data_IF_034390291224
#
_entry.id   IF_034390291224
#
_cell.length_a   1.000
_cell.length_b   1.000
_cell.length_c   1.000
_cell.angle_alpha   90.00
_cell.angle_beta   90.00
_cell.angle_gamma   90.00
#
_symmetry.space_group_name_H-M   'P 1'
#
loop_
_entity.id
_entity.type
_entity.pdbx_description
1 polymer ?
#
# COMPACT_ATOMS: atom_id res chain seq x y z
N UNK A 1 -16.48 69.12 -18.49
CA UNK A 1 -17.54 68.58 -18.91
C UNK A 1 -16.63 67.32 -19.66
N UNK A 2 -16.70 66.08 -19.44
CA UNK A 2 -17.80 65.35 -18.23
C UNK A 2 -16.66 64.28 -17.76
N UNK A 3 -17.29 64.16 -16.20
CA UNK A 3 -16.43 62.77 -15.28
C UNK A 3 -16.75 61.47 -16.46
N UNK A 4 -16.13 60.15 -16.09
CA UNK A 4 -16.46 59.20 -15.35
C UNK A 4 -15.37 58.37 -14.91
N UNK A 5 -15.25 57.75 -13.57
CA UNK A 5 -15.85 57.29 -12.46
C UNK A 5 -14.66 56.09 -12.41
N UNK A 6 -13.93 56.35 -10.80
CA UNK A 6 -12.86 54.84 -10.23
C UNK A 6 -14.26 54.22 -9.77
N UNK A 7 -13.64 52.94 -9.38
CA UNK A 7 -14.26 52.28 -8.26
C UNK A 7 -13.40 51.35 -7.46
N UNK A 8 -13.14 51.73 -6.47
CA UNK A 8 -12.51 51.13 -5.33
C UNK A 8 -13.61 49.68 -4.42
N UNK A 9 -13.79 48.77 -4.29
CA UNK A 9 -14.02 48.12 -3.37
C UNK A 9 -13.40 48.17 -2.21
N UNK A 10 -13.63 48.70 -1.03
CA UNK A 10 -13.94 48.60 0.07
C UNK A 10 -14.24 47.23 0.95
N UNK A 11 -14.21 45.82 1.44
CA UNK A 11 -14.93 45.13 1.96
C UNK A 11 -14.82 45.41 3.87
N UNK A 12 -16.10 46.47 4.04
CA UNK A 12 -16.07 46.55 5.76
C UNK A 12 -16.51 45.43 6.39
N UNK A 13 -15.91 45.13 7.49
CA UNK A 13 -15.80 44.30 8.72
C UNK A 13 -16.84 44.61 9.51
N UNK A 14 -17.77 43.70 9.47
CA UNK A 14 -18.95 43.78 10.89
C UNK A 14 -18.56 43.02 11.98
N UNK A 15 -19.07 43.81 13.25
CA UNK A 15 -18.49 42.74 14.24
C UNK A 15 -19.54 41.38 14.59
N UNK A 16 -19.30 40.71 15.12
CA UNK A 16 -20.41 39.33 15.36
C UNK A 16 -20.16 39.75 16.86
N UNK A 17 -21.30 39.74 17.51
CA UNK A 17 -22.21 40.22 18.64
C UNK A 17 -22.47 38.83 18.75
N UNK A 18 -22.28 39.04 20.52
CA UNK A 18 -22.57 37.63 21.34
C UNK A 18 -23.58 37.58 22.10
N UNK A 19 -24.59 36.43 21.95
CA UNK A 19 -25.67 36.43 22.97
C UNK A 19 -26.11 35.21 23.65
N UNK A 20 -26.23 34.76 24.74
CA UNK A 20 -26.22 33.49 25.09
C UNK A 20 -26.56 31.98 25.06
N UNK A 21 -26.49 31.20 25.43
CA UNK A 21 -27.33 29.92 25.45
C UNK A 21 -28.45 29.85 26.64
N UNK A 22 -29.74 29.53 25.94
CA UNK A 22 -30.75 28.72 27.11
C UNK A 22 -29.97 27.47 27.67
N UNK A 23 -30.38 27.33 28.90
CA UNK A 23 -30.28 26.12 29.62
C UNK A 23 -31.22 25.40 29.23
N UNK A 24 -31.07 24.10 29.22
CA UNK A 24 -32.16 22.82 29.34
C UNK A 24 -31.90 21.81 30.62
N UNK A 25 -32.72 22.09 30.93
CA UNK A 25 -33.35 20.97 32.45
C UNK A 25 -33.02 19.78 31.89
N UNK A 26 -32.23 18.80 33.06
CA UNK A 26 -32.13 17.32 33.16
C UNK A 26 -33.61 16.85 33.57
N UNK A 27 -33.71 16.06 32.96
CA UNK A 27 -34.98 15.61 32.94
C UNK A 27 -34.65 13.73 33.34
N UNK A 28 -34.60 13.54 33.98
CA UNK A 28 -34.47 12.05 34.58
C UNK A 28 -35.14 10.93 34.89
N UNK A 29 -34.91 10.39 33.58
CA UNK A 29 -36.13 9.14 33.47
C UNK A 29 -35.53 7.96 33.90
N UNK A 30 -36.26 7.76 35.19
CA UNK A 30 -36.54 6.62 35.91
C UNK A 30 -36.91 5.41 34.78
N UNK A 31 -36.24 4.57 34.19
CA UNK A 31 -36.91 3.28 33.92
C UNK A 31 -36.59 2.34 34.58
N UNK A 32 -38.02 1.79 35.55
CA UNK A 32 -37.72 0.59 36.55
C UNK A 32 -37.28 -0.49 35.06
N UNK A 33 -36.23 -1.47 35.82
CA UNK A 33 -36.78 -3.34 35.44
C UNK A 33 -38.11 -4.04 35.94
N UNK A 34 -38.56 -4.71 35.10
CA UNK A 34 -38.82 -6.17 35.05
C UNK A 34 -38.12 -6.91 34.74
N UNK A 35 -37.92 -7.75 36.08
CA UNK A 35 -37.29 -8.83 35.66
C UNK A 35 -38.18 -10.34 34.97
N UNK A 36 -37.42 -11.20 34.72
CA UNK A 36 -37.85 -12.17 34.61
C UNK A 36 -38.59 -12.92 32.89
N UNK A 37 -38.14 -13.33 32.61
CA UNK A 37 -38.77 -15.03 31.80
C UNK A 37 -37.25 -15.68 31.01
N UNK A 38 -36.45 -16.36 32.00
CA UNK A 38 -35.71 -17.35 31.40
C UNK A 38 -36.69 -18.36 30.46
N UNK A 39 -36.65 -18.36 29.44
CA UNK A 39 -36.85 -19.26 28.57
C UNK A 39 -35.75 -20.47 28.55
N UNK A 40 -35.61 -21.95 28.84
CA UNK A 40 -34.93 -22.72 28.77
C UNK A 40 -35.53 -23.43 27.41
N UNK A 41 -34.50 -22.83 26.38
CA UNK A 41 -34.27 -23.75 24.90
C UNK A 41 -33.57 -24.90 25.48
N UNK A 42 -34.33 -25.69 24.75
CA UNK A 42 -33.66 -27.22 25.27
C UNK A 42 -32.20 -27.24 24.15
N UNK A 43 -31.20 -28.02 24.95
CA UNK A 43 -30.22 -28.34 24.24
C UNK A 43 -30.91 -29.95 23.51
N UNK A 44 -31.22 -29.62 22.17
CA UNK A 44 -30.42 -30.69 20.90
C UNK A 44 -29.36 -31.18 20.41
N UNK A 45 -29.20 -32.30 20.76
CA UNK A 45 -27.72 -33.16 20.65
C UNK A 45 -27.90 -32.57 18.90
N UNK A 46 -26.51 -32.53 18.65
CA UNK A 46 -25.82 -32.42 16.99
C UNK A 46 -26.35 -33.85 16.64
N UNK A 47 -27.12 -33.29 14.78
CA UNK A 47 -26.93 -34.39 14.39
C UNK A 47 -25.54 -35.10 13.78
N UNK A 48 -25.80 -36.39 14.07
CA UNK A 48 -24.62 -37.64 13.50
C UNK A 48 -24.34 -36.93 12.20
N UNK A 49 -23.32 -36.77 12.07
CA UNK A 49 -22.69 -36.53 10.60
C UNK A 49 -21.99 -38.05 10.81
N UNK A 50 -22.97 -38.90 9.64
CA UNK A 50 -22.49 -40.35 9.14
C UNK A 50 -21.35 -40.00 7.58
N UNK A 51 -20.28 -40.05 7.71
CA UNK A 51 -19.50 -39.66 6.89
C UNK A 51 -19.91 -41.45 5.64
N UNK A 52 -20.37 -40.72 5.10
CA UNK A 52 -21.07 -41.76 3.75
C UNK A 52 -20.29 -41.84 2.60
N UNK A 53 -18.95 -42.32 2.72
CA UNK A 53 -17.79 -42.34 1.25
C UNK A 53 -18.57 -43.08 0.20
N UNK A 54 -18.59 -42.03 -1.10
CA UNK A 54 -18.65 -42.34 -1.89
C UNK A 54 -17.57 -43.58 -2.79
N UNK A 55 -18.31 -44.22 -3.35
CA UNK A 55 -16.93 -45.59 -3.67
C UNK A 55 -15.64 -44.65 -4.79
N UNK A 56 -15.09 -45.54 -4.40
CA UNK A 56 -13.68 -44.95 -5.34
C UNK A 56 -13.79 -45.43 -6.67
N UNK A 57 -14.10 -44.15 -7.38
CA UNK A 57 -14.07 -44.30 -8.86
C UNK A 57 -12.73 -44.34 -9.14
N UNK A 58 -11.69 -46.01 -9.83
CA UNK A 58 -10.81 -45.76 -10.35
C UNK A 58 -11.23 -45.30 -11.94
N UNK A 59 -9.54 -43.61 -11.88
CA UNK A 59 -9.34 -43.37 -12.78
C UNK A 59 -7.97 -43.95 -13.59
N UNK A 60 -8.88 -44.57 -14.92
CA UNK A 60 -7.60 -44.95 -16.08
C UNK A 60 -6.77 -44.30 -16.16
N UNK A 61 -5.78 -44.61 -15.97
CA UNK A 61 -4.29 -44.25 -16.60
C UNK A 61 -4.29 -43.89 -18.38
N UNK A 62 -4.69 -42.56 -18.58
CA UNK A 62 -4.63 -41.78 -19.87
C UNK A 62 -3.37 -40.78 -19.86
N UNK A 63 -2.26 -40.74 -20.03
CA UNK A 63 -1.28 -39.97 -20.12
C UNK A 63 -2.22 -38.79 -21.00
N UNK A 64 -1.36 -37.60 -20.76
CA UNK A 64 -1.12 -36.20 -21.64
C UNK A 64 -0.14 -36.18 -22.12
N UNK A 65 0.26 -36.21 -22.94
CA UNK A 65 0.93 -36.12 -24.23
C UNK A 65 1.48 -34.59 -23.68
N UNK A 66 2.70 -34.67 -23.83
CA UNK A 66 3.74 -33.72 -23.13
C UNK A 66 3.31 -32.16 -24.31
N UNK A 67 2.74 -31.05 -24.24
CA UNK A 67 2.43 -30.01 -24.75
C UNK A 67 4.01 -28.78 -24.37
N UNK A 68 4.67 -29.03 -25.63
CA UNK A 68 5.81 -27.98 -25.06
C UNK A 68 5.05 -26.87 -25.62
N UNK A 69 4.37 -26.12 -25.34
CA UNK A 69 4.26 -24.98 -25.47
C UNK A 69 5.44 -23.53 -25.01
N UNK A 70 6.42 -23.56 -25.87
CA UNK A 70 5.41 -22.87 -27.27
C UNK A 70 6.01 -21.21 -26.98
N UNK A 71 7.59 -21.01 -26.46
CA UNK A 71 8.22 -19.52 -26.22
C UNK A 71 7.94 -18.86 -27.28
N UNK A 72 7.27 -18.85 -28.53
CA UNK A 72 7.05 -18.26 -29.69
C UNK A 72 5.57 -17.83 -29.94
N UNK A 73 5.61 -16.54 -29.75
CA UNK A 73 4.50 -15.83 -30.23
C UNK A 73 5.00 -14.45 -29.79
N UNK A 74 5.66 -13.60 -29.87
CA UNK A 74 5.67 -12.38 -29.93
C UNK A 74 5.06 -12.18 -31.88
N UNK A 75 4.24 -11.33 -31.48
CA UNK A 75 3.01 -10.63 -32.61
C UNK A 75 2.46 -9.14 -32.10
N UNK A 76 3.81 -8.12 -32.14
CA UNK A 76 3.18 -6.85 -32.16
C UNK A 76 1.63 -6.60 -31.59
N UNK A 77 1.28 -6.33 -30.69
CA UNK A 77 0.56 -4.86 -30.42
C UNK A 77 1.13 -3.83 -30.51
N UNK A 78 1.44 -3.41 -31.67
CA UNK A 78 1.49 -1.55 -31.33
C UNK A 78 0.84 -1.08 -30.97
N UNK A 79 1.20 -1.01 -29.33
CA UNK A 79 0.74 0.24 -28.60
C UNK A 79 1.92 1.63 -29.04
N UNK A 80 1.17 2.19 -30.44
CA UNK A 80 1.33 3.81 -30.31
C UNK A 80 2.12 4.36 -28.97
N UNK A 81 3.61 4.65 -29.64
CA UNK A 81 4.27 5.30 -28.36
C UNK A 81 3.67 6.49 -28.13
N UNK A 82 3.21 6.44 -26.53
CA UNK A 82 2.27 7.52 -25.95
C UNK A 82 4.05 8.16 -25.45
N UNK A 83 4.19 9.36 -25.69
CA UNK A 83 5.34 9.98 -25.43
C UNK A 83 5.70 9.92 -24.04
N UNK A 84 5.09 9.38 -22.80
CA UNK A 84 4.58 9.57 -21.41
C UNK A 84 5.07 8.03 -20.69
N UNK A 85 5.31 8.43 -19.30
CA UNK A 85 5.53 7.24 -18.63
C UNK A 85 4.72 5.75 -18.66
N UNK A 86 5.47 4.58 -18.58
CA UNK A 86 4.00 3.31 -18.50
C UNK A 86 2.94 3.46 -17.65
N UNK A 87 2.17 3.01 -17.54
CA UNK A 87 1.11 2.85 -16.81
C UNK A 87 1.44 1.64 -15.69
N UNK A 88 0.53 1.99 -14.52
CA UNK A 88 0.69 1.22 -13.29
C UNK A 88 0.04 -0.22 -13.65
N UNK A 89 0.72 -1.40 -14.17
CA UNK A 89 -0.04 -2.82 -13.92
C UNK A 89 -0.74 -2.56 -12.58
N UNK A 90 -1.91 -3.66 -12.36
CA UNK A 90 -3.12 -3.28 -11.24
C UNK A 90 -3.37 -4.64 -10.65
N UNK A 91 -3.41 -5.15 -9.56
CA UNK A 91 -3.50 -6.65 -8.75
C UNK A 91 -4.64 -7.19 -9.53
N UNK A 92 -4.30 -8.71 -9.89
CA UNK A 92 -4.48 -9.44 -10.76
C UNK A 92 -4.24 -9.79 -12.43
N UNK A 93 -2.80 -8.88 -12.50
CA UNK A 93 -2.07 -9.18 -13.32
C UNK A 93 -0.79 -9.93 -12.75
N UNK A 94 -0.49 -11.40 -13.22
CA UNK A 94 0.52 -12.02 -12.77
C UNK A 94 2.16 -11.80 -12.64
N UNK A 95 2.36 -11.02 -13.19
CA UNK A 95 3.72 -10.02 -13.28
C UNK A 95 3.93 -9.23 -11.48
N UNK A 96 3.17 -9.18 -11.08
CA UNK A 96 2.85 -8.68 -9.34
C UNK A 96 3.00 -9.80 -8.18
N UNK A 97 2.55 -11.20 -9.04
CA UNK A 97 2.62 -12.53 -7.68
C UNK A 97 3.80 -13.01 -8.46
N UNK A 98 5.03 -13.08 -9.14
CA UNK A 98 5.44 -13.82 -9.33
C UNK A 98 6.69 -13.37 -9.26
N UNK A 99 8.31 -13.65 -8.78
CA UNK A 99 9.25 -13.64 -8.15
C UNK A 99 10.25 -12.74 -9.59
N UNK A 100 11.04 -11.43 -9.70
CA UNK A 100 11.05 -10.80 -10.13
C UNK A 100 12.81 -11.68 -10.51
N UNK A 101 12.92 -11.56 -12.01
CA UNK A 101 14.64 -11.78 -11.97
C UNK A 101 15.64 -11.00 -11.59
N UNK A 102 16.93 -11.36 -11.04
CA UNK A 102 18.15 -10.61 -11.26
C UNK A 102 18.56 -9.78 -11.82
N UNK A 103 19.18 -8.72 -12.11
CA UNK A 103 19.61 -7.56 -13.06
C UNK A 103 21.15 -8.19 -13.21
N UNK A 104 21.79 -8.50 -14.46
CA UNK A 104 22.95 -8.92 -14.00
C UNK A 104 23.81 -7.87 -14.10
N UNK A 105 24.71 -7.47 -13.48
CA UNK A 105 25.34 -6.62 -13.02
C UNK A 105 26.05 -5.88 -14.10
N UNK A 106 26.33 -6.98 -15.18
CA UNK A 106 27.28 -6.08 -16.38
C UNK A 106 26.01 -5.28 -16.81
N UNK A 107 24.55 -5.39 -16.91
CA UNK A 107 23.60 -4.72 -17.74
C UNK A 107 23.17 -3.24 -17.05
N UNK A 108 23.65 -3.45 -16.05
CA UNK A 108 23.11 -2.16 -15.20
C UNK A 108 23.32 -0.58 -15.54
N UNK A 109 24.94 -0.45 -16.63
CA UNK A 109 24.86 0.71 -17.74
C UNK A 109 24.16 0.59 -18.73
N UNK A 110 23.47 -0.41 -19.59
CA UNK A 110 22.95 -0.10 -20.42
C UNK A 110 22.22 0.41 -20.97
N UNK A 111 21.70 0.86 -22.37
CA UNK A 111 20.49 1.94 -22.29
C UNK A 111 19.01 1.39 -21.89
N UNK A 112 18.95 -0.21 -22.11
CA UNK A 112 17.87 -0.58 -21.79
C UNK A 112 17.77 -0.56 -20.19
N UNK A 113 18.64 -1.22 -19.69
CA UNK A 113 18.43 -0.75 -18.01
C UNK A 113 18.26 0.52 -17.64
N UNK A 114 18.96 2.05 -18.05
CA UNK A 114 18.62 2.91 -17.78
C UNK A 114 17.46 3.62 -18.17
N UNK A 115 16.71 3.03 -18.98
CA UNK A 115 15.42 3.48 -19.66
C UNK A 115 14.13 3.13 -18.86
N UNK A 116 15.15 1.47 -17.99
CA UNK A 116 13.92 1.00 -17.09
C UNK A 116 13.67 1.88 -15.84
N UNK A 117 15.45 2.39 -15.44
CA UNK A 117 14.62 3.05 -14.43
C UNK A 117 14.20 4.60 -14.75
N UNK A 118 14.28 5.19 -15.57
CA UNK A 118 13.60 6.20 -15.68
C UNK A 118 12.23 6.26 -16.17
N UNK A 119 11.75 5.05 -16.41
CA UNK A 119 10.20 5.21 -16.88
C UNK A 119 9.87 4.80 -15.40
N UNK A 120 10.49 3.96 -14.27
CA UNK A 120 9.85 3.86 -13.29
C UNK A 120 9.74 5.33 -12.75
N UNK A 121 10.77 6.09 -12.55
CA UNK A 121 10.96 7.45 -11.66
C UNK A 121 9.98 8.20 -12.19
N UNK A 122 10.05 8.28 -13.51
CA UNK A 122 8.79 8.93 -14.22
C UNK A 122 7.52 8.79 -13.44
N UNK A 123 7.13 6.80 -13.83
CA UNK A 123 5.78 6.99 -13.72
C UNK A 123 5.39 7.03 -11.91
N UNK A 124 6.78 7.16 -10.84
CA UNK A 124 6.36 7.20 -9.86
C UNK A 124 6.34 8.49 -9.42
N UNK A 125 6.65 9.61 -9.84
CA UNK A 125 6.31 10.63 -9.78
C UNK A 125 4.77 10.93 -10.68
N UNK A 126 4.77 10.80 -11.61
CA UNK A 126 3.07 10.76 -12.36
C UNK A 126 2.13 10.45 -11.36
N UNK A 127 1.69 9.19 -10.94
CA UNK A 127 1.46 9.12 -9.62
C UNK A 127 1.08 9.13 -8.42
N UNK A 128 1.95 10.52 -8.02
CA UNK A 128 2.56 10.53 -6.72
C UNK A 128 2.73 9.89 -5.63
N UNK A 129 3.59 8.53 -6.24
CA UNK A 129 3.75 7.54 -5.32
C UNK A 129 5.29 7.90 -4.46
N UNK A 130 5.58 7.47 -3.78
CA UNK A 130 6.53 7.49 -2.39
C UNK A 130 7.96 6.11 -2.86
N UNK A 131 7.36 5.40 -3.63
CA UNK A 131 8.22 3.84 -3.85
C UNK A 131 7.31 3.64 -5.39
N UNK A 132 8.28 2.74 -6.26
CA UNK A 132 7.86 1.92 -7.23
C UNK A 132 8.64 0.85 -7.40
N UNK A 133 8.19 -0.59 -7.75
CA UNK A 133 9.28 -1.49 -8.39
C UNK A 133 8.59 -1.96 -9.32
N UNK A 134 10.01 -2.24 -10.53
CA UNK A 134 9.77 -2.40 -11.60
C UNK A 134 8.16 -3.69 -12.44
N UNK A 135 8.35 -4.55 -11.65
CA UNK A 135 7.04 -5.40 -11.75
C UNK A 135 5.91 -4.57 -11.94
N UNK A 136 5.69 -3.09 -11.22
CA UNK A 136 4.16 -2.47 -11.16
C UNK A 136 4.30 -1.70 -12.45
N UNK A 137 4.99 -2.15 -13.21
CA UNK A 137 5.61 -1.20 -14.83
C UNK A 137 5.72 -2.66 -15.92
N UNK A 138 5.39 -3.48 -15.60
CA UNK A 138 5.15 -4.69 -15.90
C UNK A 138 6.56 -5.78 -16.64
N UNK A 139 7.62 -5.31 -15.85
CA UNK A 139 9.03 -5.22 -16.06
C UNK A 139 9.08 -6.31 -15.09
N UNK A 140 9.56 -7.68 -15.05
CA UNK A 140 10.04 -8.55 -14.35
C UNK A 140 11.04 -9.03 -14.03
N UNK A 141 11.83 -7.95 -13.36
CA UNK A 141 13.18 -7.26 -13.03
C UNK A 141 13.61 -6.77 -11.28
N UNK A 142 14.49 -7.11 -10.92
CA UNK A 142 14.74 -6.81 -9.40
C UNK A 142 15.24 -5.15 -9.46
N UNK A 143 14.60 -4.37 -9.59
CA UNK A 143 14.68 -3.17 -9.25
C UNK A 143 13.50 -2.36 -8.56
N UNK A 144 13.94 -1.62 -8.14
CA UNK A 144 13.09 -0.45 -6.80
C UNK A 144 13.43 0.77 -7.37
N UNK A 145 12.79 2.31 -7.04
CA UNK A 145 12.96 3.30 -6.88
C UNK A 145 12.33 3.76 -5.94
N UNK A 146 12.68 4.82 -5.09
CA UNK A 146 11.90 5.68 -3.50
C UNK A 146 12.50 7.17 -4.20
N UNK A 147 11.29 7.90 -3.71
CA UNK A 147 12.01 9.55 -3.36
C UNK A 147 10.21 9.79 -1.82
N UNK A 148 10.75 10.55 -0.90
CA UNK A 148 10.05 11.02 -0.09
C UNK A 148 9.99 12.87 0.12
N UNK A 149 9.52 13.33 -1.11
CA UNK A 149 9.72 14.86 -1.05
C UNK A 149 9.74 15.79 0.51
N UNK A 150 9.91 16.92 0.50
CA UNK A 150 8.95 17.86 2.08
C UNK A 150 7.61 18.20 1.25
N UNK A 151 7.81 18.15 -0.19
CA UNK A 151 6.31 18.68 -0.65
C UNK A 151 5.34 17.29 -0.52
N UNK A 152 5.72 16.26 -0.25
CA UNK A 152 4.70 15.14 -0.35
C UNK A 152 4.50 14.80 1.18
N UNK A 153 5.44 14.96 1.83
CA UNK A 153 5.15 14.72 3.49
C UNK A 153 4.42 16.27 4.09
N UNK A 154 4.27 17.39 3.23
CA UNK A 154 3.63 18.70 3.64
C UNK A 154 2.39 18.75 3.39
N UNK A 155 1.69 16.91 2.69
CA UNK A 155 0.43 17.24 2.79
C UNK A 155 -0.39 16.55 4.19
N UNK A 156 0.51 15.35 4.72
CA UNK A 156 -0.03 14.85 6.07
C UNK A 156 -0.11 16.07 7.30
N UNK A 157 -0.89 15.08 8.37
CA UNK A 157 -0.55 15.92 9.26
C UNK A 157 0.74 15.77 10.51
N UNK A 158 0.75 17.04 11.02
CA UNK A 158 2.31 16.83 11.26
C UNK A 158 2.37 15.46 12.75
N UNK A 159 1.24 15.70 13.49
CA UNK A 159 0.96 14.19 14.34
C UNK A 159 1.00 12.98 13.82
N UNK A 160 0.73 13.01 12.29
CA UNK A 160 1.17 12.05 11.64
C UNK A 160 2.33 11.50 11.46
N UNK A 161 2.45 12.38 10.67
CA UNK A 161 4.42 12.69 10.18
C UNK A 161 5.39 11.95 10.89
N UNK A 162 4.65 12.98 12.64
CA UNK A 162 5.89 12.39 13.53
C UNK A 162 5.62 11.07 14.05
N UNK A 163 4.41 10.60 14.09
CA UNK A 163 4.60 9.13 14.56
C UNK A 163 4.55 8.03 13.69
N UNK A 164 4.70 8.51 12.16
CA UNK A 164 5.42 7.63 11.32
C UNK A 164 7.23 7.72 11.03
N UNK A 165 7.58 8.70 11.93
CA UNK A 165 8.87 9.03 11.93
C UNK A 165 9.25 9.03 10.39
N UNK A 166 8.41 9.87 9.74
CA UNK A 166 8.66 9.94 8.20
C UNK A 166 9.14 11.13 7.85
N UNK A 167 10.68 11.06 7.46
CA UNK A 167 11.59 12.09 7.10
C UNK A 167 11.92 12.30 5.33
N UNK A 168 11.96 13.10 4.79
CA UNK A 168 12.54 13.46 3.30
C UNK A 168 13.99 12.79 2.78
N UNK A 169 13.54 12.09 1.48
CA UNK A 169 14.82 11.42 1.32
C UNK A 169 14.93 11.65 0.36
N UNK A 170 16.23 11.61 -0.67
CA UNK A 170 16.66 11.99 -1.87
C UNK A 170 16.35 10.79 -3.22
N UNK A 171 15.84 10.58 -4.01
CA UNK A 171 16.01 9.94 -5.23
C UNK A 171 16.84 8.78 -4.96
N UNK A 172 16.47 7.64 -4.58
CA UNK A 172 16.94 5.69 -4.37
C UNK A 172 16.77 5.21 -5.46
N UNK A 173 17.62 4.62 -6.00
CA UNK A 173 17.44 3.48 -6.92
C UNK A 173 18.64 2.40 -6.73
N UNK A 174 18.02 1.41 -6.43
CA UNK A 174 18.47 -0.17 -5.69
C UNK A 174 18.15 -1.25 -6.80
N UNK A 175 18.93 -1.82 -7.08
CA UNK A 175 19.05 -2.87 -7.96
C UNK A 175 19.46 -3.93 -7.65
N UNK A 176 18.79 -5.44 -7.35
CA UNK A 176 18.99 -6.85 -6.57
C UNK A 176 18.62 -6.06 -5.18
N UNK A 177 17.85 -5.69 -4.96
CA UNK A 177 18.01 -5.06 -3.46
C UNK A 177 17.70 -6.94 -2.27
N UNK A 178 18.61 -6.53 -1.37
CA UNK A 178 18.49 -7.56 -0.51
C UNK A 178 18.61 -7.21 0.92
N UNK A 179 16.51 -7.22 1.63
CA UNK A 179 16.49 -6.60 2.75
C UNK A 179 17.19 -7.20 3.91
N UNK A 180 17.17 -6.72 5.09
CA UNK A 180 17.22 -7.16 6.51
C UNK A 180 16.92 -6.53 7.07
N UNK A 181 16.35 -7.15 8.21
CA UNK A 181 16.12 -6.13 9.27
C UNK A 181 17.11 -6.07 10.74
N UNK A 182 17.29 -5.11 11.33
CA UNK A 182 18.59 -4.86 12.04
C UNK A 182 17.95 -5.07 13.51
N UNK A 183 16.67 -4.89 13.79
CA UNK A 183 15.96 -4.54 15.34
C UNK A 183 14.52 -5.92 15.02
N UNK A 184 13.79 -6.17 15.90
CA UNK A 184 12.84 -6.72 15.97
C UNK A 184 11.44 -5.78 16.58
N UNK A 185 12.16 -4.58 16.36
CA UNK A 185 10.68 -3.63 16.54
C UNK A 185 10.11 -3.53 15.02
N UNK A 186 8.78 -2.97 15.79
CA UNK A 186 7.97 -3.00 14.09
C UNK A 186 7.15 -1.99 14.71
N UNK A 187 6.52 -1.42 13.57
CA UNK A 187 5.26 -0.71 13.92
C UNK A 187 4.10 -0.96 12.99
N UNK A 188 2.70 -0.18 13.07
CA UNK A 188 1.78 -0.74 12.58
C UNK A 188 0.87 0.88 11.76
N UNK A 189 0.77 0.76 10.77
CA UNK A 189 0.58 1.90 9.83
C UNK A 189 -0.25 1.58 8.61
N UNK A 190 -1.20 2.31 8.39
CA UNK A 190 -2.27 2.29 7.04
C UNK A 190 -0.85 2.31 6.01
N UNK A 191 -0.94 1.08 5.07
CA UNK A 191 -0.43 0.80 3.50
C UNK A 191 -1.85 1.39 2.14
N UNK A 192 -0.83 2.01 1.41
CA UNK A 192 -1.67 1.93 -0.02
C UNK A 192 -0.82 1.13 -1.04
N UNK A 193 -0.95 1.15 -2.13
CA UNK A 193 -0.51 0.26 -3.46
C UNK A 193 -0.80 1.18 -4.72
N UNK A 194 -0.18 1.70 -5.49
CA UNK A 194 -0.69 2.40 -6.50
C UNK A 194 -1.02 1.38 -7.29
N UNK A 195 -0.76 0.03 -7.47
CA UNK A 195 -1.25 -1.78 -8.31
C UNK A 195 -2.74 -1.73 -7.66
N UNK A 196 -3.19 -1.19 -6.22
CA UNK A 196 -4.56 -1.69 -5.51
C UNK A 196 -5.15 -0.08 -5.48
N UNK A 197 -5.61 0.11 -6.09
CA UNK A 197 -6.45 1.83 -5.88
C UNK A 197 -7.24 1.87 -5.15
N UNK A 198 -7.28 2.81 -4.97
CA UNK A 198 -8.36 3.24 -3.90
C UNK A 198 -8.68 2.46 -2.64
N UNK A 199 -7.66 1.86 -2.17
CA UNK A 199 -8.23 0.80 -0.72
C UNK A 199 -6.46 0.97 -0.03
N UNK A 200 -6.53 1.01 1.38
CA UNK A 200 -5.65 1.08 2.24
C UNK A 200 -5.93 -0.05 3.15
N UNK A 201 -4.77 -0.84 3.87
CA UNK A 201 -4.64 -1.92 4.90
C UNK A 201 -3.87 -1.89 5.75
N UNK A 202 -3.99 -2.03 7.20
CA UNK A 202 -3.27 -1.93 8.25
C UNK A 202 -2.02 -2.97 8.22
N UNK A 203 -0.48 -2.66 8.19
CA UNK A 203 0.75 -3.36 7.52
C UNK A 203 1.88 -3.34 8.69
N UNK A 204 2.20 -4.29 9.31
CA UNK A 204 3.38 -4.53 10.52
C UNK A 204 4.13 -4.14 9.81
N UNK A 205 5.79 -3.55 9.53
CA UNK A 205 6.66 -3.57 9.51
C UNK A 205 7.54 -3.31 10.20
N UNK A 206 8.86 -4.01 10.25
CA UNK A 206 10.34 -3.36 10.87
C UNK A 206 10.32 -1.81 10.79
N UNK A 207 10.81 -1.55 11.83
CA UNK A 207 11.15 -0.14 11.82
C UNK A 207 12.52 0.01 11.26
N UNK A 208 13.38 -1.00 11.72
CA UNK A 208 14.97 -0.91 11.21
C UNK A 208 15.07 -1.77 10.22
N UNK A 209 15.83 -1.41 8.91
CA UNK A 209 16.12 -2.01 7.99
C UNK A 209 17.55 -1.94 7.56
N UNK A 210 18.41 -2.98 6.77
CA UNK A 210 19.18 -2.53 6.22
C UNK A 210 19.07 -2.83 4.71
N UNK A 211 19.27 -2.30 3.54
CA UNK A 211 19.32 -2.96 1.92
C UNK A 211 20.27 -2.65 1.40
N UNK A 212 21.18 -3.96 0.73
CA UNK A 212 22.12 -3.99 0.16
C UNK A 212 21.80 -4.18 -1.45
N UNK A 213 22.73 -3.72 -2.62
CA UNK A 213 22.26 -3.74 -3.45
C UNK A 213 23.27 -3.28 -4.78
N UNK A 214 22.89 -3.11 -5.98
CA UNK A 214 23.71 -2.04 -6.86
C UNK A 214 22.89 -0.79 -7.03
N UNK A 215 23.47 0.17 -7.12
CA UNK A 215 23.10 1.92 -7.73
C UNK A 215 22.54 1.53 -8.89
N UNK A 216 22.55 3.04 -9.29
CA UNK A 216 22.03 3.14 -10.72
C UNK A 216 23.15 2.90 -12.02
N UNK A 217 24.54 3.70 -10.88
CA UNK A 217 25.54 3.26 -11.90
C UNK A 217 26.42 2.07 -11.83
N UNK A 218 25.92 0.93 -10.98
CA UNK A 218 26.31 -0.41 -10.69
C UNK A 218 27.18 -0.46 -9.48
N UNK A 219 27.04 0.66 -9.00
CA UNK A 219 28.32 0.59 -8.22
C UNK A 219 26.98 -0.21 -6.43
N UNK A 220 27.91 -0.82 -5.77
CA UNK A 220 27.34 -1.21 -4.55
C UNK A 220 26.77 -0.43 -3.87
N UNK A 221 25.64 -0.47 -3.51
CA UNK A 221 25.65 0.24 -2.07
C UNK A 221 25.04 -0.22 -1.01
N UNK A 222 24.76 0.22 0.22
CA UNK A 222 24.05 -0.11 1.51
C UNK A 222 23.23 1.07 2.20
N UNK A 223 22.17 0.62 2.42
CA UNK A 223 21.28 1.53 2.97
C UNK A 223 20.48 1.16 4.24
N UNK A 224 21.04 1.82 5.40
CA UNK A 224 20.24 1.67 6.50
C UNK A 224 19.22 3.26 6.58
N UNK A 225 18.29 1.83 6.68
CA UNK A 225 16.97 3.43 7.14
C UNK A 225 16.48 2.78 8.26
N UNK A 226 15.20 4.21 8.55
CA UNK A 226 14.48 3.70 9.72
C UNK A 226 12.89 4.02 9.62
N UNK A 227 11.90 4.13 10.10
CA UNK A 227 11.03 4.71 10.42
C UNK A 227 10.10 4.56 8.79
N UNK A 228 9.58 5.52 8.15
CA UNK A 228 8.73 5.27 7.17
C UNK A 228 9.35 4.73 6.18
N UNK A 229 10.69 5.15 5.50
CA UNK A 229 11.77 4.76 4.29
C UNK A 229 12.10 3.32 4.63
N UNK A 230 11.92 3.01 5.94
CA UNK A 230 12.12 1.42 6.09
C UNK A 230 10.64 0.76 5.72
N UNK A 231 9.43 1.11 5.64
CA UNK A 231 8.69 0.78 5.61
C UNK A 231 8.64 0.84 3.85
N UNK A 232 8.56 2.46 3.07
CA UNK A 232 8.73 2.16 1.98
C UNK A 232 9.29 0.97 1.20
N UNK A 233 11.33 0.89 1.89
CA UNK A 233 11.88 -0.15 1.31
C UNK A 233 11.09 -1.73 1.55
N UNK A 234 10.46 -1.98 2.46
CA UNK A 234 10.23 -3.66 2.58
C UNK A 234 9.07 -3.43 1.57
N UNK A 235 7.94 -2.43 1.56
CA UNK A 235 6.66 -2.51 0.72
C UNK A 235 7.36 -2.63 -1.22
N UNK A 236 8.43 -2.03 -1.69
CA UNK A 236 8.79 -2.45 -2.96
C UNK A 236 9.57 -3.62 -2.89
N UNK A 237 10.39 -4.24 -2.03
CA UNK A 237 11.37 -5.53 -2.03
C UNK A 237 10.19 -6.41 -2.11
N UNK A 238 8.68 -6.34 -0.81
CA UNK A 238 7.92 -7.42 -1.42
C UNK A 238 7.23 -7.40 -2.84
N UNK A 239 6.97 -6.49 -3.72
CA UNK A 239 6.78 -6.74 -5.16
C UNK A 239 7.61 -7.40 -5.56
N UNK A 240 9.15 -7.46 -5.45
CA UNK A 240 10.10 -7.73 -6.08
C UNK A 240 10.21 -9.77 -5.95
N UNK A 241 9.51 -10.16 -4.76
CA UNK A 241 8.55 -11.77 -4.27
C UNK A 241 7.87 -12.08 -4.82
N UNK A 242 6.72 -10.88 -5.57
CA UNK A 242 5.73 -11.22 -5.64
C UNK A 242 4.40 -11.26 -4.72
N UNK A 243 4.48 -10.25 -4.23
CA UNK A 243 3.92 -9.97 -2.40
C UNK A 243 3.17 -8.86 -2.62
N UNK A 244 1.88 -8.83 -2.18
CA UNK A 244 1.30 -7.47 -2.35
C UNK A 244 1.01 -6.92 -0.66
N UNK A 245 0.51 -5.92 -0.22
CA UNK A 245 0.54 -5.45 0.67
C UNK A 245 -0.82 -6.38 1.30
N UNK A 246 -1.59 -6.67 0.77
CA UNK A 246 -2.99 -6.99 0.81
C UNK A 246 -3.08 -8.98 1.32
N UNK A 247 -1.65 -9.17 1.17
CA UNK A 247 -1.15 -10.36 1.44
C UNK A 247 -0.84 -10.93 2.79
N UNK A 248 -0.42 -9.09 3.45
CA UNK A 248 0.10 -9.08 4.61
C UNK A 248 -0.59 -8.36 5.60
N UNK A 249 -1.26 -7.64 4.96
CA UNK A 249 -2.29 -6.79 6.26
C UNK A 249 -3.21 -7.12 7.42
N UNK A 250 -3.31 -7.05 8.28
CA UNK A 250 -4.18 -7.28 9.63
C UNK A 250 -5.68 -7.37 8.63
N UNK A 251 -6.38 -8.69 9.31
CA UNK A 251 -7.65 -8.53 8.91
C UNK A 251 -8.46 -7.64 9.56
N UNK A 252 -9.80 -7.28 9.10
CA UNK A 252 -10.65 -6.60 9.72
C UNK A 252 -10.12 -5.15 9.28
N UNK A 253 -8.88 -4.71 8.53
CA UNK A 253 -8.79 -3.36 8.28
C UNK A 253 -8.79 -2.82 6.81
N UNK A 254 -8.96 -3.81 6.11
CA UNK A 254 -9.08 -2.95 4.71
C UNK A 254 -10.31 -1.99 4.41
N UNK A 255 -10.00 -1.34 3.79
CA UNK A 255 -10.89 0.21 3.75
C UNK A 255 -10.69 0.78 2.16
N UNK A 256 -11.64 1.41 1.73
CA UNK A 256 -11.51 2.66 1.13
C UNK A 256 -10.78 3.88 1.49
N UNK A 257 -9.94 4.66 0.40
CA UNK A 257 -9.83 6.19 1.17
C UNK A 257 -10.61 6.87 1.80
N UNK A 258 -11.79 7.09 1.34
CA UNK A 258 -12.40 7.91 2.22
C UNK A 258 -12.87 7.38 3.66
N UNK A 259 -13.00 6.00 4.18
CA UNK A 259 -13.34 5.46 5.27
C UNK A 259 -11.93 5.30 6.17
N UNK A 260 -10.36 6.09 5.77
CA UNK A 260 -8.97 5.74 6.20
C UNK A 260 -9.48 6.51 7.99
N UNK A 261 -10.06 7.78 8.05
CA UNK A 261 -10.34 8.13 9.61
C UNK A 261 -11.00 7.63 10.45
N UNK A 262 -12.21 6.36 10.01
CA UNK A 262 -13.12 5.53 10.47
C UNK A 262 -12.13 4.57 11.93
N UNK A 263 -12.63 4.90 12.80
CA UNK A 263 -12.46 3.62 13.96
C UNK A 263 -11.83 2.16 13.36
N UNK A 264 -10.97 1.40 14.00
CA UNK A 264 -10.55 0.22 13.76
C UNK A 264 -11.70 -0.64 14.43
N UNK A 265 -11.80 -1.85 13.93
CA UNK A 265 -13.08 -2.57 14.48
C UNK A 265 -12.57 -3.36 16.00
N UNK A 266 -13.39 -3.50 16.75
CA UNK A 266 -12.93 -4.49 18.40
C UNK A 266 -12.17 -5.55 17.89
N UNK A 267 -10.95 -5.55 18.89
CA UNK A 267 -9.83 -6.68 18.57
C UNK A 267 -9.00 -6.55 17.62
N UNK A 268 -9.41 -5.25 16.79
CA UNK A 268 -7.85 -5.02 16.08
C UNK A 268 -6.66 -4.30 17.02
N UNK A 269 -5.81 -4.45 16.52
CA UNK A 269 -4.17 -3.87 17.27
C UNK A 269 -4.10 -2.09 17.10
N UNK A 270 -3.80 -1.62 17.81
CA UNK A 270 -3.66 0.04 17.62
C UNK A 270 -2.69 0.05 16.79
N UNK A 271 -2.63 1.14 16.05
CA UNK A 271 -1.26 1.82 14.90
C UNK A 271 -0.17 2.41 15.97
N UNK A 272 0.77 2.38 15.54
CA UNK A 272 1.72 2.56 16.33
C UNK A 272 3.07 1.93 16.29
N UNK A 273 4.43 2.31 16.75
CA UNK A 273 4.86 1.47 17.45
C UNK A 273 5.28 0.21 18.23
N UNK A 274 5.69 -0.72 18.34
CA UNK A 274 5.67 -2.24 19.09
C UNK A 274 7.05 -2.92 19.14
N UNK A 275 7.26 -3.09 20.11
CA UNK A 275 8.78 -3.90 20.71
C UNK A 275 9.59 -2.62 21.63
N UNK A 276 9.37 -2.67 22.81
CA UNK A 276 10.77 -2.29 23.27
C UNK A 276 11.99 -2.70 23.53
#
# INVERSE_FOLDING_TARGET
>A
MESLHRASLQLRLLPLSLSPAPSRTLVLRTLLEPAARRRRLGADPPPKCGLIFPPRRRYSNSSPSIARAGWLLGLAGDKKKSGGPPDIVKAGDPVLHEPAREVDPADVGSERIQKIIDDMVAAMRKAPGVGLAAPQIGIPLRIIVLEDTKEYIGYAPKEETKAQDRRPFDLLVILNPKLKKKSDRTALFFEGCLSVDGYRGLVERYLDVEVTGLGRDGKPIKVDASGWQARILQHECDHLDGTLYVDKMVSRTFRIVENLDLPLADGCPRLGVRGS
#
